data_IF_353538602289
#
_entry.id   IF_353538602289
#
_cell.length_a   1.000
_cell.length_b   1.000
_cell.length_c   1.000
_cell.angle_alpha   90.00
_cell.angle_beta   90.00
_cell.angle_gamma   90.00
#
_symmetry.space_group_name_H-M   'P 1'
#
loop_
_entity.id
_entity.type
_entity.pdbx_description
1 polymer ?
#
# COMPACT_ATOMS: atom_id res chain seq x y z
N UNK A 1 -44.98 14.57 -30.60
CA UNK A 1 -44.56 13.86 -29.58
C UNK A 1 -45.34 13.98 -27.93
N UNK A 2 -44.45 15.89 -28.16
CA UNK A 2 -45.12 15.86 -26.59
C UNK A 2 -45.94 16.29 -26.09
N UNK A 3 -47.39 16.44 -27.22
CA UNK A 3 -48.99 16.30 -26.92
C UNK A 3 -49.48 15.17 -26.31
N UNK A 4 -48.77 14.04 -27.06
CA UNK A 4 -49.17 12.70 -26.74
C UNK A 4 -48.65 12.36 -25.49
N UNK A 5 -47.53 12.73 -24.82
CA UNK A 5 -47.02 11.97 -23.86
C UNK A 5 -47.65 12.76 -22.50
N UNK A 6 -48.33 14.12 -22.86
CA UNK A 6 -49.22 14.87 -21.94
C UNK A 6 -50.84 14.66 -21.60
N UNK A 7 -51.18 13.95 -23.22
CA UNK A 7 -52.63 13.33 -22.83
C UNK A 7 -52.76 12.23 -22.17
N UNK A 8 -51.74 11.75 -22.15
CA UNK A 8 -51.43 9.90 -21.87
C UNK A 8 -51.41 10.30 -20.44
N UNK A 9 -50.30 11.11 -19.95
CA UNK A 9 -50.01 11.37 -18.31
C UNK A 9 -51.41 11.88 -17.78
N UNK A 10 -52.09 12.78 -18.04
CA UNK A 10 -53.13 13.53 -17.57
C UNK A 10 -54.60 12.31 -17.21
N UNK A 11 -54.63 11.23 -18.85
CA UNK A 11 -55.82 10.43 -18.75
C UNK A 11 -55.71 9.23 -17.52
N UNK A 12 -54.04 8.90 -17.40
CA UNK A 12 -53.49 7.76 -16.40
C UNK A 12 -52.68 8.76 -14.93
N UNK A 13 -53.71 9.85 -14.67
CA UNK A 13 -52.89 11.12 -13.29
C UNK A 13 -52.57 9.38 -12.36
N UNK A 14 -53.29 9.35 -12.02
CA UNK A 14 -53.55 8.24 -10.72
C UNK A 14 -52.27 7.29 -10.70
N UNK A 15 -51.85 6.58 -11.97
CA UNK A 15 -50.56 5.89 -12.37
C UNK A 15 -49.56 6.45 -12.04
N UNK A 16 -49.27 7.47 -12.73
CA UNK A 16 -48.24 8.45 -12.89
C UNK A 16 -47.71 8.72 -11.57
N UNK A 17 -48.66 8.95 -10.75
CA UNK A 17 -48.51 9.49 -9.82
C UNK A 17 -48.45 8.57 -8.35
N UNK A 18 -48.97 7.55 -8.39
CA UNK A 18 -48.67 6.33 -7.57
C UNK A 18 -47.00 5.35 -7.86
N UNK A 19 -46.64 5.72 -9.30
CA UNK A 19 -44.93 5.36 -9.70
C UNK A 19 -44.53 6.45 -9.13
N UNK A 20 -44.58 7.87 -9.59
CA UNK A 20 -43.70 8.69 -8.85
C UNK A 20 -43.95 8.75 -7.39
N UNK A 21 -44.26 8.14 -6.59
CA UNK A 21 -44.65 8.38 -5.23
C UNK A 21 -43.58 7.16 -5.01
N UNK A 22 -43.57 5.98 -5.83
CA UNK A 22 -42.72 4.78 -5.40
C UNK A 22 -41.26 4.71 -5.56
N UNK A 23 -41.18 5.42 -6.91
CA UNK A 23 -39.64 5.90 -6.91
C UNK A 23 -38.98 6.85 -5.80
N UNK A 24 -40.37 7.70 -5.30
CA UNK A 24 -39.65 8.67 -4.33
C UNK A 24 -39.14 7.74 -3.04
N UNK A 25 -40.43 6.62 -2.72
CA UNK A 25 -40.01 6.08 -1.62
C UNK A 25 -38.72 4.78 -1.69
N UNK A 26 -38.47 4.56 -2.84
CA UNK A 26 -37.41 3.76 -3.55
C UNK A 26 -35.99 4.47 -3.54
N UNK A 27 -35.90 5.85 -3.55
CA UNK A 27 -34.64 6.88 -3.77
C UNK A 27 -34.26 7.11 -2.16
N UNK A 28 -35.13 7.47 -1.47
CA UNK A 28 -35.00 7.92 0.05
C UNK A 28 -34.75 6.41 0.59
N UNK A 29 -34.97 5.55 0.12
CA UNK A 29 -34.08 3.92 1.17
C UNK A 29 -32.62 3.94 0.47
N UNK A 30 -32.20 4.37 -0.83
CA UNK A 30 -31.02 4.25 -1.38
C UNK A 30 -30.10 5.37 -0.95
N UNK A 31 -30.56 6.37 -0.15
CA UNK A 31 -29.73 7.76 0.19
C UNK A 31 -28.65 7.01 1.41
N UNK A 32 -29.37 5.85 2.30
CA UNK A 32 -28.42 5.45 3.14
C UNK A 32 -27.70 4.69 3.27
N UNK A 33 -27.73 3.88 1.53
CA UNK A 33 -26.26 3.05 0.78
C UNK A 33 -25.90 3.35 -0.03
N UNK A 34 -26.23 5.06 -0.60
CA UNK A 34 -24.91 5.60 -1.06
C UNK A 34 -23.73 5.83 -0.84
N UNK A 35 -22.75 5.11 -1.46
CA UNK A 35 -21.49 4.89 -1.38
C UNK A 35 -20.79 7.35 -1.23
N UNK A 36 -20.82 7.41 -0.16
CA UNK A 36 -20.54 8.95 -0.04
C UNK A 36 -19.16 9.03 0.41
N UNK A 37 -17.98 9.70 -0.94
CA UNK A 37 -16.81 9.47 -0.55
C UNK A 37 -16.63 11.42 -0.11
N UNK A 38 -15.99 11.23 0.39
CA UNK A 38 -15.63 12.71 1.29
C UNK A 38 -14.58 13.34 0.83
N UNK A 39 -13.55 12.58 0.40
CA UNK A 39 -12.32 12.90 -0.36
C UNK A 39 -12.07 11.91 -1.22
N UNK A 40 -12.57 12.40 -2.57
CA UNK A 40 -12.16 11.67 -3.55
C UNK A 40 -10.83 11.06 -3.82
N UNK A 41 -10.64 10.16 -4.15
CA UNK A 41 -8.82 9.99 -4.45
C UNK A 41 -8.80 10.18 -5.81
N UNK A 42 -8.22 11.52 -5.75
CA UNK A 42 -7.64 12.02 -7.32
C UNK A 42 -6.17 11.45 -7.34
N UNK A 43 -5.70 10.65 -6.76
CA UNK A 43 -4.64 10.09 -6.96
C UNK A 43 -4.51 8.81 -7.80
N UNK A 44 -3.75 8.87 -9.29
CA UNK A 44 -3.75 7.58 -9.77
C UNK A 44 -3.01 6.60 -9.11
N UNK A 45 -3.93 5.15 -10.00
CA UNK A 45 -3.38 4.15 -9.35
C UNK A 45 -1.73 3.79 -9.43
N UNK A 46 -1.29 3.37 -8.29
CA UNK A 46 0.09 3.48 -8.06
C UNK A 46 0.82 1.76 -7.29
N UNK A 47 1.75 1.40 -7.97
CA UNK A 47 2.13 0.05 -7.14
C UNK A 47 3.63 0.20 -6.99
N UNK A 48 3.95 0.31 -5.34
CA UNK A 48 5.39 0.81 -4.65
C UNK A 48 6.10 -0.85 -4.75
N UNK A 49 7.16 -1.13 -5.07
CA UNK A 49 7.99 -1.81 -5.20
C UNK A 49 9.78 -1.61 -4.00
N UNK A 50 9.64 -2.47 -3.52
CA UNK A 50 10.79 -2.38 -2.55
C UNK A 50 11.49 -3.66 -2.36
N UNK A 51 12.71 -3.48 -2.92
CA UNK A 51 14.05 -4.68 -2.58
C UNK A 51 15.08 -4.29 -1.64
N UNK A 52 15.26 -4.90 -0.82
CA UNK A 52 16.57 -4.82 0.23
C UNK A 52 17.55 -5.46 0.08
N UNK A 53 18.86 -4.85 -0.23
CA UNK A 53 20.04 -4.77 -0.59
C UNK A 53 21.24 -4.81 0.33
N UNK A 54 21.29 -5.53 1.65
CA UNK A 54 22.05 -5.00 2.43
C UNK A 54 23.04 -4.90 2.47
N UNK A 55 24.17 -3.47 2.56
CA UNK A 55 25.27 -4.07 2.33
C UNK A 55 26.24 -3.23 0.84
N UNK A 56 25.27 -2.86 0.54
CA UNK A 56 25.53 -1.74 -1.03
C UNK A 56 25.67 -0.22 -1.04
N UNK A 57 26.18 -0.04 -1.76
CA UNK A 57 26.50 1.48 -2.01
C UNK A 57 24.72 1.69 -2.65
N UNK A 58 24.51 3.42 -3.21
CA UNK A 58 23.56 3.33 -4.11
C UNK A 58 24.14 3.33 -5.60
N UNK A 59 24.79 3.23 -5.92
CA UNK A 59 25.37 3.05 -7.44
C UNK A 59 25.36 1.46 -7.68
N UNK A 60 26.14 0.27 -6.65
CA UNK A 60 25.54 -1.04 -6.86
C UNK A 60 24.24 -1.60 -6.87
N UNK A 61 23.38 -1.18 -5.73
CA UNK A 61 22.02 -0.99 -5.70
C UNK A 61 20.95 -0.52 -6.95
N UNK A 62 21.74 0.56 -7.66
CA UNK A 62 21.01 0.75 -9.24
C UNK A 62 21.91 -0.07 -10.08
N UNK A 63 22.58 -0.38 -10.29
CA UNK A 63 23.10 -1.26 -11.15
C UNK A 63 22.73 -3.04 -11.55
N UNK A 64 22.75 -3.46 -10.21
CA UNK A 64 22.58 -5.19 -9.97
C UNK A 64 21.36 -5.19 -9.48
N UNK A 65 19.85 -3.78 -9.30
CA UNK A 65 18.81 -4.49 -8.76
C UNK A 65 17.99 -3.58 -9.33
N UNK A 66 18.09 -2.10 -9.47
CA UNK A 66 16.93 -1.68 -10.12
C UNK A 66 16.81 -1.76 -11.36
N UNK A 67 17.56 -1.15 -12.06
CA UNK A 67 18.22 -1.48 -13.53
C UNK A 67 17.77 -2.60 -13.57
N UNK A 68 17.85 -3.87 -13.59
CA UNK A 68 16.91 -5.18 -13.71
C UNK A 68 15.40 -5.27 -13.73
N UNK A 69 15.12 -5.15 -12.33
CA UNK A 69 13.56 -4.81 -12.12
C UNK A 69 13.12 -3.32 -12.92
N UNK A 70 13.60 -2.46 -13.34
CA UNK A 70 13.03 -1.63 -14.10
C UNK A 70 13.06 -1.97 -15.35
N UNK A 71 13.61 -3.06 -16.38
CA UNK A 71 13.88 -4.01 -17.28
C UNK A 71 13.02 -4.67 -17.54
N UNK A 72 12.25 -5.40 -16.22
CA UNK A 72 11.58 -6.42 -15.98
C UNK A 72 9.94 -5.84 -16.06
N UNK A 73 9.82 -4.56 -15.68
CA UNK A 73 8.83 -3.98 -15.42
C UNK A 73 8.58 -3.18 -16.29
N UNK A 74 9.13 -2.52 -17.38
CA UNK A 74 9.14 -1.95 -18.45
C UNK A 74 8.17 -3.08 -19.50
N UNK A 75 7.45 -2.13 -19.90
CA UNK A 75 6.08 -2.81 -20.53
C UNK A 75 4.93 -3.55 -20.23
N UNK A 76 4.61 -3.49 -18.46
CA UNK A 76 3.55 -4.00 -17.95
C UNK A 76 2.55 -2.87 -18.46
N UNK A 77 1.32 -3.34 -18.81
CA UNK A 77 0.27 -2.40 -19.71
C UNK A 77 -0.17 -1.46 -18.62
N UNK A 78 -0.73 -0.15 -19.22
CA UNK A 78 -1.64 0.76 -18.05
C UNK A 78 -0.52 1.68 -17.23
N UNK A 79 0.53 1.27 -17.22
CA UNK A 79 1.45 1.88 -16.80
C UNK A 79 1.90 3.38 -17.58
N UNK A 80 2.08 4.57 -17.11
CA UNK A 80 2.13 5.63 -17.22
C UNK A 80 3.17 6.38 -17.27
N UNK A 81 3.90 6.07 -16.02
CA UNK A 81 4.89 6.80 -15.59
C UNK A 81 5.91 5.62 -13.99
N UNK A 82 6.86 5.43 -14.79
CA UNK A 82 7.64 4.42 -14.03
C UNK A 82 8.86 5.55 -13.35
N UNK A 83 8.88 5.51 -11.55
CA UNK A 83 9.96 6.48 -11.30
C UNK A 83 10.60 4.91 -10.58
N UNK A 84 11.96 5.70 -10.26
CA UNK A 84 13.03 4.53 -9.62
C UNK A 84 13.69 5.58 -8.80
N UNK A 85 14.22 4.63 -7.67
CA UNK A 85 15.19 5.47 -6.40
C UNK A 85 16.35 4.42 -6.01
N UNK A 86 17.39 4.49 -6.30
CA UNK A 86 18.16 3.53 -5.24
C UNK A 86 19.33 4.94 -4.44
N UNK A 87 19.18 4.09 -2.93
CA UNK A 87 19.11 4.59 -1.85
C UNK A 87 20.46 3.49 -1.31
N UNK A 88 21.54 3.73 -0.63
CA UNK A 88 22.23 2.41 0.00
C UNK A 88 21.46 1.21 0.68
N UNK A 89 21.28 0.18 0.54
CA UNK A 89 20.59 -0.76 1.16
C UNK A 89 19.19 -1.11 0.42
N UNK A 90 18.54 -0.11 -0.42
CA UNK A 90 16.97 -0.35 -0.78
C UNK A 90 17.05 0.21 -2.06
N UNK A 91 16.48 -0.78 -3.12
CA UNK A 91 15.94 0.25 -4.28
C UNK A 91 14.34 0.42 -4.11
N UNK A 92 13.94 0.90 -4.23
CA UNK A 92 12.32 1.91 -4.08
C UNK A 92 12.06 1.93 -5.91
N UNK A 93 11.12 1.53 -6.73
CA UNK A 93 10.28 1.62 -7.94
C UNK A 93 8.78 1.69 -7.74
N UNK A 94 8.16 2.58 -8.29
CA UNK A 94 7.06 3.46 -8.20
C UNK A 94 6.68 2.88 -9.91
N UNK A 95 5.58 2.28 -9.87
CA UNK A 95 5.08 2.39 -11.21
C UNK A 95 3.28 3.03 -10.73
N UNK A 96 3.34 4.23 -11.69
CA UNK A 96 2.09 5.17 -11.80
C UNK A 96 1.27 4.44 -13.22
N UNK A 97 -0.13 4.18 -12.89
CA UNK A 97 -0.81 3.89 -13.83
C UNK A 97 -1.82 5.09 -14.14
N UNK A 98 -2.06 4.72 -15.34
CA UNK A 98 -3.22 5.79 -15.92
C UNK A 98 -4.70 5.41 -15.25
N UNK A 99 -5.44 7.30 -15.26
CA UNK A 99 -6.53 6.95 -14.47
C UNK A 99 -7.57 6.09 -15.00
N UNK A 100 -8.32 5.44 -14.01
CA UNK A 100 -9.04 4.14 -13.97
C UNK A 100 -8.58 3.22 -14.48
N UNK A 101 -7.32 2.80 -14.08
CA UNK A 101 -7.21 1.64 -14.23
C UNK A 101 -7.33 0.79 -13.12
N UNK A 102 -7.87 -0.72 -12.97
CA UNK A 102 -7.78 -1.19 -11.42
C UNK A 102 -6.57 -2.05 -10.96
N UNK A 103 -6.48 -1.04 -9.76
CA UNK A 103 -5.15 -1.59 -8.99
C UNK A 103 -4.80 -2.98 -8.34
N UNK A 104 -5.70 -3.64 -8.16
CA UNK A 104 -5.98 -5.50 -8.05
C UNK A 104 -5.20 -6.00 -9.44
N UNK A 105 -5.63 -5.26 -10.44
CA UNK A 105 -5.28 -6.29 -11.60
C UNK A 105 -4.03 -5.86 -12.02
N UNK A 106 -3.65 -4.35 -11.91
CA UNK A 106 -2.49 -3.92 -11.85
C UNK A 106 -1.51 -4.60 -10.80
N UNK A 107 -1.34 -4.40 -9.96
CA UNK A 107 -0.58 -5.90 -9.01
C UNK A 107 -0.81 -7.11 -9.53
N UNK A 108 -1.38 -7.69 -9.85
CA UNK A 108 -1.46 -8.85 -10.05
C UNK A 108 -0.90 -9.03 -11.50
N UNK A 109 -0.51 -7.54 -12.48
CA UNK A 109 0.87 -7.96 -14.01
C UNK A 109 2.14 -7.63 -13.45
N UNK A 110 2.18 -7.02 -11.95
CA UNK A 110 3.54 -6.03 -11.54
C UNK A 110 4.29 -7.49 -11.00
N UNK A 111 3.17 -8.28 -10.06
CA UNK A 111 3.66 -9.37 -9.06
C UNK A 111 4.01 -10.85 -10.27
N UNK A 112 3.38 -10.80 -11.25
CA UNK A 112 4.07 -12.16 -12.90
C UNK A 112 4.92 -11.45 -13.21
N UNK A 113 5.32 -10.36 -13.54
CA UNK A 113 6.56 -9.42 -13.80
C UNK A 113 7.98 -9.91 -12.66
N UNK A 114 7.79 -9.60 -11.47
CA UNK A 114 8.60 -9.27 -10.71
C UNK A 114 8.79 -11.26 -10.08
N UNK A 115 7.66 -12.06 -10.47
CA UNK A 115 7.83 -13.53 -10.23
C UNK A 115 9.18 -14.15 -11.32
N UNK A 116 8.89 -13.21 -12.74
CA UNK A 116 10.11 -13.65 -13.54
C UNK A 116 11.02 -13.19 -13.18
N UNK A 117 11.43 -11.89 -12.64
CA UNK A 117 12.33 -10.92 -12.31
C UNK A 117 13.17 -11.75 -11.40
N UNK A 118 12.48 -12.04 -10.37
CA UNK A 118 13.11 -12.43 -8.64
C UNK A 118 14.53 -13.66 -9.41
N UNK A 119 14.29 -14.53 -10.12
CA UNK A 119 15.63 -14.95 -10.13
C UNK A 119 16.98 -14.84 -10.95
N UNK A 120 16.61 -13.68 -11.49
CA UNK A 120 17.80 -12.60 -12.43
C UNK A 120 18.83 -12.26 -11.05
N UNK A 121 18.03 -11.49 -10.06
CA UNK A 121 18.74 -10.73 -8.99
C UNK A 121 19.60 -11.05 -8.11
N UNK A 122 20.78 -10.86 -8.15
CA UNK A 122 22.12 -11.63 -7.41
C UNK A 122 21.00 -12.25 -5.68
N UNK A 123 21.52 -13.31 -5.44
CA UNK A 123 20.91 -14.00 -4.51
C UNK A 123 20.84 -13.57 -3.42
N UNK A 124 22.22 -13.09 -2.65
CA UNK A 124 22.33 -11.67 -1.51
C UNK A 124 21.04 -10.44 -1.49
N UNK A 125 20.39 -10.42 -2.61
CA UNK A 125 19.17 -9.53 -2.75
C UNK A 125 18.13 -10.09 -1.96
N UNK A 126 17.03 -9.12 -0.98
CA UNK A 126 16.11 -9.82 -0.89
C UNK A 126 15.28 -9.76 -1.58
N UNK A 127 14.27 -11.24 -2.07
CA UNK A 127 13.19 -10.96 -3.09
C UNK A 127 12.46 -9.62 -2.82
N UNK A 128 11.82 -8.79 -4.10
CA UNK A 128 11.05 -7.27 -4.37
C UNK A 128 9.65 -7.54 -3.11
N UNK A 129 9.66 -6.81 -2.93
CA UNK A 129 8.25 -6.80 -2.17
C UNK A 129 7.34 -5.81 -2.53
N UNK A 130 5.93 -5.93 -2.86
CA UNK A 130 5.34 -4.75 -3.42
C UNK A 130 4.67 -4.25 -1.95
N UNK A 131 5.22 -2.98 -2.01
CA UNK A 131 4.36 -2.40 -0.58
C UNK A 131 2.87 -2.70 -0.97
N UNK A 132 1.65 -2.25 0.54
CA UNK A 132 0.94 -2.37 0.46
C UNK A 132 0.00 -1.53 -0.16
N UNK A 133 -1.37 -0.80 -0.73
CA UNK A 133 -1.74 0.28 -1.44
C UNK A 133 -2.43 1.08 -0.65
N UNK A 134 -1.81 2.29 -0.41
CA UNK A 134 -2.41 3.63 0.66
C UNK A 134 -2.79 4.48 0.34
N UNK A 135 -3.82 4.64 0.19
CA UNK A 135 -4.63 5.99 -0.33
C UNK A 135 -4.75 6.44 1.08
N UNK A 136 -4.31 8.09 0.62
CA UNK A 136 -4.14 9.68 1.32
C UNK A 136 -5.25 9.78 2.39
N UNK A 137 -6.64 8.83 2.69
CA UNK A 137 -7.65 8.66 3.32
C UNK A 137 -7.42 7.47 4.13
N UNK A 138 -6.62 6.40 3.56
CA UNK A 138 -5.87 5.32 4.26
C UNK A 138 -6.24 5.47 6.30
N UNK A 139 -5.37 6.61 6.61
CA UNK A 139 -5.23 6.78 7.46
C UNK A 139 -6.34 7.36 8.25
N UNK A 140 -6.81 6.39 9.02
CA UNK A 140 -7.98 7.23 10.16
C UNK A 140 -7.89 7.82 11.66
N UNK A 141 -7.01 7.14 12.57
CA UNK A 141 -6.66 7.33 13.61
C UNK A 141 -5.16 7.58 13.14
N UNK A 142 -4.31 8.37 14.47
CA UNK A 142 -2.96 8.55 14.85
C UNK A 142 -3.17 7.93 16.88
N UNK A 143 -2.45 7.08 17.48
CA UNK A 143 -2.51 7.22 18.70
C UNK A 143 -0.92 7.12 19.05
N UNK A 144 -1.22 8.44 19.92
CA UNK A 144 0.44 8.38 20.99
C UNK A 144 0.43 7.76 22.45
N UNK A 145 1.18 7.16 22.67
CA UNK A 145 2.01 6.45 23.60
C UNK A 145 3.12 7.19 24.88
N UNK A 146 2.66 7.40 25.37
CA UNK A 146 3.48 8.36 26.84
C UNK A 146 3.61 7.65 27.68
N UNK A 147 4.50 7.77 28.34
CA UNK A 147 4.88 7.37 29.91
C UNK A 147 5.87 8.02 30.51
N UNK A 148 5.71 8.36 32.00
CA UNK A 148 6.75 8.99 33.33
C UNK A 148 7.36 7.86 33.88
N UNK A 149 7.23 6.76 33.20
CA UNK A 149 7.41 5.33 34.20
C UNK A 149 8.60 4.31 33.96
N UNK A 150 8.07 4.46 32.23
CA UNK A 150 8.28 3.29 31.32
C UNK A 150 9.69 3.60 30.21
N UNK A 151 10.55 3.11 29.96
CA UNK A 151 11.31 3.78 28.78
C UNK A 151 10.83 3.76 27.45
N UNK A 152 11.28 4.04 26.57
CA UNK A 152 10.94 4.33 25.39
C UNK A 152 11.29 2.39 24.76
N UNK A 153 11.65 1.92 24.73
CA UNK A 153 11.97 0.42 24.72
C UNK A 153 10.88 -0.03 25.23
N UNK A 154 10.45 -0.61 26.47
CA UNK A 154 9.35 -1.10 26.77
C UNK A 154 8.35 -0.16 26.32
N UNK A 155 7.41 0.99 25.82
CA UNK A 155 6.71 1.18 25.41
C UNK A 155 6.94 0.43 24.09
N UNK A 156 7.85 0.71 23.29
CA UNK A 156 7.94 -0.08 21.83
C UNK A 156 7.43 -1.59 22.12
N UNK A 157 7.76 -2.04 23.18
CA UNK A 157 7.61 -3.65 23.00
C UNK A 157 6.30 -3.61 23.05
N UNK A 158 5.87 -3.20 24.17
CA UNK A 158 3.78 -2.96 24.28
C UNK A 158 3.39 -2.77 22.80
N UNK A 159 3.82 -1.50 22.32
CA UNK A 159 3.24 -0.88 21.29
C UNK A 159 2.84 -2.27 20.38
N UNK A 160 4.46 -2.85 19.78
CA UNK A 160 4.88 -3.68 18.92
C UNK A 160 3.81 -5.42 19.45
N UNK A 161 4.47 -5.87 20.13
CA UNK A 161 3.87 -7.04 20.35
C UNK A 161 1.79 -7.40 21.28
N UNK A 162 1.49 -6.28 22.12
CA UNK A 162 0.14 -5.84 22.49
C UNK A 162 -0.75 -5.26 21.58
N UNK A 163 -0.55 -3.75 21.48
CA UNK A 163 -1.51 -2.83 21.24
C UNK A 163 -1.56 -3.15 19.24
N UNK A 164 -0.22 -3.16 18.72
CA UNK A 164 -0.71 -3.36 17.55
C UNK A 164 -1.18 -4.90 16.77
N UNK A 165 -0.74 -6.20 17.80
CA UNK A 165 -1.55 -7.08 17.59
C UNK A 165 -3.09 -6.86 17.66
N UNK A 166 -3.59 -6.06 18.53
CA UNK A 166 -4.79 -6.24 18.80
C UNK A 166 -5.68 -5.59 17.95
N UNK A 167 -4.60 -3.91 17.48
CA UNK A 167 -5.29 -3.62 16.38
C UNK A 167 -5.80 -4.38 15.14
N UNK A 168 -4.99 -5.17 14.82
CA UNK A 168 -4.78 -5.98 13.75
C UNK A 168 -6.14 -7.50 13.74
N UNK A 169 -6.65 -7.21 14.84
CA UNK A 169 -7.79 -8.13 14.93
C UNK A 169 -8.91 -7.60 14.49
N UNK A 170 -8.99 -6.25 14.82
CA UNK A 170 -10.44 -5.77 14.30
C UNK A 170 -10.36 -5.96 12.46
N UNK A 171 -11.89 -6.50 12.51
CA UNK A 171 -12.40 -6.35 10.87
C UNK A 171 -11.91 -4.74 10.17
N UNK A 172 -11.82 -4.60 9.46
CA UNK A 172 -11.27 -3.55 8.28
C UNK A 172 -10.25 -2.52 8.54
N UNK A 173 -9.18 -3.05 9.85
CA UNK A 173 -7.77 -2.94 10.29
C UNK A 173 -6.66 -3.54 9.06
N UNK A 174 -6.56 -2.83 7.64
CA UNK A 174 -5.27 -3.56 7.05
C UNK A 174 -4.27 -3.34 7.82
N UNK A 175 -3.86 -2.38 8.23
CA UNK A 175 -2.36 -2.07 9.04
C UNK A 175 -2.71 -0.88 10.14
N UNK A 176 -1.44 -1.41 10.67
CA UNK A 176 -0.90 -0.32 12.39
C UNK A 176 0.38 -0.07 12.31
N UNK A 177 1.04 1.00 11.65
CA UNK A 177 2.74 0.95 11.54
C UNK A 177 2.95 2.23 13.09
N UNK A 178 4.00 1.47 13.73
CA UNK A 178 4.66 2.34 14.25
C UNK A 178 5.46 3.19 14.57
N UNK A 179 5.70 4.57 14.65
CA UNK A 179 6.74 4.88 13.97
C UNK A 179 7.60 5.75 15.96
N UNK A 180 8.89 5.88 15.90
CA UNK A 180 9.51 6.19 16.57
C UNK A 180 9.71 4.88 17.40
N UNK A 181 9.28 3.72 17.18
CA UNK A 181 9.75 2.28 17.68
C UNK A 181 10.97 2.05 17.82
N UNK A 182 11.53 1.89 19.21
CA UNK A 182 12.76 1.01 19.37
C UNK A 182 12.73 -0.49 19.69
N UNK A 183 13.42 -1.14 18.55
CA UNK A 183 13.66 -2.76 18.76
C UNK A 183 14.27 -3.52 19.45
N UNK A 184 13.65 -3.76 20.68
CA UNK A 184 15.07 -4.80 21.33
C UNK A 184 16.09 -5.85 20.55
N UNK A 185 17.66 -5.51 20.42
CA UNK A 185 18.17 -6.00 19.48
C UNK A 185 19.48 -6.68 20.86
N UNK A 186 19.91 -8.35 20.94
CA UNK A 186 20.79 -8.60 21.36
C UNK A 186 22.11 -8.36 20.54
N UNK A 187 23.03 -7.58 20.37
CA UNK A 187 24.76 -7.55 19.35
C UNK A 187 25.61 -8.33 20.05
N UNK A 188 26.33 -9.11 19.16
CA UNK A 188 27.66 -9.66 19.45
C UNK A 188 28.37 -8.78 18.65
N UNK A 189 29.00 -8.30 19.71
CA UNK A 189 30.32 -7.11 19.05
C UNK A 189 31.78 -7.74 19.00
N UNK A 190 31.92 -8.02 17.85
CA UNK A 190 33.23 -8.94 18.06
C UNK A 190 34.30 -7.65 17.91
N UNK A 191 35.42 -7.71 18.51
CA UNK A 191 36.47 -7.02 17.96
C UNK A 191 37.81 -7.68 17.11
N UNK A 192 37.82 -7.12 15.98
CA UNK A 192 38.79 -8.06 14.94
C UNK A 192 40.36 -7.78 15.52
N UNK A 193 40.76 -7.16 16.48
CA UNK A 193 41.91 -7.09 17.22
C UNK A 193 42.23 -8.50 17.79
N UNK A 194 41.21 -8.81 19.00
CA UNK A 194 40.72 -10.13 19.55
C UNK A 194 41.40 -11.03 18.34
N UNK A 195 40.16 -11.34 17.86
CA UNK A 195 39.93 -12.65 16.64
C UNK A 195 41.38 -12.94 16.45
N UNK A 196 42.22 -11.54 15.96
CA UNK A 196 43.53 -11.95 14.77
C UNK A 196 44.48 -12.37 16.09
N UNK A 197 44.06 -12.12 17.57
CA UNK A 197 44.94 -12.63 17.92
C UNK A 197 45.00 -13.58 18.51
N UNK A 198 43.74 -14.30 18.94
CA UNK A 198 43.76 -15.59 19.03
C UNK A 198 43.12 -16.50 17.78
N UNK A 199 43.71 -16.01 16.78
CA UNK A 199 43.41 -16.84 15.68
C UNK A 199 42.05 -17.38 15.08
N UNK A 200 41.04 -16.51 15.76
CA UNK A 200 39.44 -17.24 15.39
C UNK A 200 38.80 -16.43 13.69
N UNK A 201 38.63 -16.89 12.86
CA UNK A 201 37.75 -16.13 12.05
C UNK A 201 36.11 -16.85 12.08
N UNK A 202 35.05 -15.32 11.48
CA UNK A 202 33.54 -15.26 11.75
C UNK A 202 33.44 -16.64 11.09
#
# INVERSE_FOLDING_TARGET
MLSWIVATSLRFRFLVVGFATVLMIYGITQIGSMPVDVFPEFAPPKVEIQTSSLGLSAVEVEELVTVPLEQALNGVPGVDVMRSRSVPDLSDIVLLFKSGTDEIHARQLVQERLQTATPTLPTWAKPPVMVQPMSSTSRIMKIGISSKEHDLLDLSMVAHWKIRARLLRIPGVANGPIWGERIKMFQVLVDPQRMRHYDVTL
#
